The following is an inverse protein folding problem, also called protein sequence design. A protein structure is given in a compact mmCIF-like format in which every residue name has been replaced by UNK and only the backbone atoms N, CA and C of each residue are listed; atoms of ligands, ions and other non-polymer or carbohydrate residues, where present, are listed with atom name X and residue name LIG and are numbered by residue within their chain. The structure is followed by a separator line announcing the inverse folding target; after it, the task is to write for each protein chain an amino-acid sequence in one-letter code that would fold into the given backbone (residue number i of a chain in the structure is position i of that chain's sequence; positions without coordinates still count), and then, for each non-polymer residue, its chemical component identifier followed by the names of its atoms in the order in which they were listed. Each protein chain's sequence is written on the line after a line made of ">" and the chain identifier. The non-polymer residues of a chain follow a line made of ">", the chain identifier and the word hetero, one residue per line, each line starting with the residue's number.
data_IF_295269659523
#
_entry.id   IF_295269659523
#
_cell.length_a   1.000
_cell.length_b   1.000
_cell.length_c   1.000
_cell.angle_alpha   90.00
_cell.angle_beta   90.00
_cell.angle_gamma   90.00
#
_symmetry.space_group_name_H-M   'P 1'
#
loop_
_entity.id
_entity.type
_entity.pdbx_description
1 polymer ?
#
# COMPACT_ATOMS: atom_id res chain seq x y z
N UNK A 1 6.44 -1.01 0.39
CA UNK A 1 5.91 -0.50 1.92
C UNK A 1 6.79 0.64 2.09
N UNK A 2 6.72 1.37 3.02
CA UNK A 2 7.35 2.56 3.87
C UNK A 2 6.72 3.20 5.18
N UNK A 3 7.62 3.36 6.12
CA UNK A 3 6.95 3.67 7.72
C UNK A 3 6.50 5.01 7.43
N UNK A 4 6.77 5.81 6.23
CA UNK A 4 5.82 7.36 6.29
C UNK A 4 6.12 7.63 4.63
N UNK A 5 5.09 8.56 4.43
CA UNK A 5 5.58 9.49 3.04
C UNK A 5 6.11 10.86 3.51
N UNK A 6 7.21 11.18 2.74
CA UNK A 6 7.33 12.64 3.10
C UNK A 6 7.90 13.45 2.18
N UNK A 7 7.60 14.42 1.35
CA UNK A 7 7.56 15.27 -0.11
C UNK A 7 7.15 14.72 -0.96
N UNK A 8 6.08 13.61 -0.91
CA UNK A 8 6.08 12.51 -2.01
C UNK A 8 6.49 11.33 -2.14
N UNK A 9 7.34 11.14 -1.31
CA UNK A 9 8.12 9.96 -1.59
C UNK A 9 8.16 9.38 -0.24
N UNK A 10 8.38 7.67 -0.68
CA UNK A 10 8.47 6.79 0.32
C UNK A 10 9.74 7.02 0.97
N UNK A 11 9.71 7.43 2.60
CA UNK A 11 10.53 7.32 3.81
C UNK A 11 10.50 5.99 4.31
N UNK A 12 11.94 5.75 4.28
CA UNK A 12 12.48 4.44 5.27
C UNK A 12 11.73 3.17 4.68
N UNK A 13 11.57 2.90 3.47
CA UNK A 13 11.26 1.70 2.35
C UNK A 13 11.50 0.43 3.04
N UNK A 14 10.53 -0.69 3.69
CA UNK A 14 11.35 -1.89 3.82
C UNK A 14 9.95 -3.05 3.47
N UNK A 15 9.81 -4.09 4.19
CA UNK A 15 9.24 -5.25 4.55
C UNK A 15 8.82 -5.80 5.74
N UNK A 16 9.55 -5.08 6.63
CA UNK A 16 9.22 -5.52 8.39
C UNK A 16 9.06 -4.07 8.96
N UNK A 17 7.90 -3.89 9.39
CA UNK A 17 8.24 -2.99 10.68
C UNK A 17 7.70 -2.70 12.62
N UNK A 18 8.10 -2.40 12.97
CA UNK A 18 7.81 -1.92 14.57
C UNK A 18 6.70 -1.53 14.48
N UNK A 19 5.62 -1.76 15.31
CA UNK A 19 4.49 -1.45 15.74
C UNK A 19 4.88 0.06 16.31
N UNK A 20 5.83 0.35 17.13
CA UNK A 20 6.09 1.53 18.08
C UNK A 20 6.05 2.77 16.46
N UNK A 21 6.33 2.49 15.34
CA UNK A 21 5.98 3.44 14.23
C UNK A 21 4.83 3.91 13.95
N UNK A 22 3.71 3.13 14.56
CA UNK A 22 2.36 3.63 14.55
C UNK A 22 1.44 3.71 13.26
N UNK A 23 2.38 3.18 11.90
CA UNK A 23 1.73 3.54 10.55
C UNK A 23 2.45 2.70 9.61
N UNK A 24 1.94 2.20 8.33
CA UNK A 24 2.64 1.47 7.28
C UNK A 24 2.12 2.20 6.01
N UNK A 25 2.50 2.76 5.11
CA UNK A 25 2.45 3.26 3.83
C UNK A 25 2.42 2.31 3.04
N UNK A 26 1.50 1.79 1.99
CA UNK A 26 1.59 1.29 1.09
C UNK A 26 1.79 2.10 -0.32
N UNK A 27 2.86 2.73 -1.19
CA UNK A 27 3.66 3.82 -2.35
C UNK A 27 3.19 3.05 -2.99
N UNK A 28 2.64 3.33 -4.46
CA UNK A 28 2.62 2.77 -5.70
C UNK A 28 2.74 4.20 -7.13
N UNK A 29 3.78 3.87 -7.63
CA UNK A 29 4.19 4.65 -8.86
C UNK A 29 3.56 4.18 -10.29
N UNK A 30 2.83 5.05 -11.33
CA UNK A 30 2.78 4.50 -12.53
C UNK A 30 3.40 5.29 -13.53
N UNK A 31 4.23 5.18 -14.14
CA UNK A 31 4.78 5.98 -15.14
C UNK A 31 5.28 4.78 -16.62
N UNK A 32 4.40 5.17 -17.76
CA UNK A 32 3.14 6.00 -17.79
C UNK A 32 1.87 5.29 -17.11
N UNK A 33 0.90 6.34 -16.96
CA UNK A 33 -0.39 6.49 -17.03
C UNK A 33 -0.78 6.96 -18.40
N UNK A 34 -1.31 5.46 -19.52
CA UNK A 34 -1.58 6.63 -20.66
C UNK A 34 -3.03 6.94 -20.87
N UNK A 35 -4.20 7.00 -19.88
CA UNK A 35 -5.44 7.27 -19.68
C UNK A 35 -5.88 7.45 -17.98
N UNK A 36 -6.98 8.71 -17.87
CA UNK A 36 -7.08 8.47 -16.22
C UNK A 36 -8.20 7.24 -15.91
N UNK A 37 -7.51 6.81 -15.28
CA UNK A 37 -7.78 5.47 -14.50
C UNK A 37 -7.80 5.54 -13.01
N UNK A 38 -8.18 4.55 -12.48
CA UNK A 38 -8.19 3.81 -10.61
C UNK A 38 -7.53 2.68 -10.73
N UNK A 39 -6.64 2.45 -9.33
CA UNK A 39 -6.48 1.13 -8.85
C UNK A 39 -7.34 0.73 -8.06
N UNK A 40 -6.53 -0.45 -7.15
CA UNK A 40 -7.23 -0.86 -5.61
C UNK A 40 -5.95 -1.31 -5.12
N UNK A 41 -5.85 -0.38 -3.93
CA UNK A 41 -4.94 -1.03 -2.84
C UNK A 41 -5.98 -2.18 -1.73
N UNK A 42 -5.85 -3.23 -1.87
CA UNK A 42 -6.47 -4.23 -1.12
C UNK A 42 -5.67 -4.60 -0.04
N UNK A 43 -5.76 -4.66 0.99
CA UNK A 43 -5.22 -4.66 2.14
C UNK A 43 -5.46 -6.06 3.06
N UNK A 44 -4.62 -7.04 3.34
CA UNK A 44 -4.78 -8.40 4.32
C UNK A 44 -4.12 -8.73 5.27
N UNK A 45 -4.40 -8.89 6.68
CA UNK A 45 -4.04 -9.80 7.69
C UNK A 45 -4.06 -10.74 7.87
N UNK A 46 -2.81 -11.26 7.90
CA UNK A 46 -3.22 -13.23 7.90
C UNK A 46 -3.98 -13.41 7.29
N UNK A 47 -3.86 -13.15 6.00
CA UNK A 47 -5.09 -13.60 4.60
C UNK A 47 -6.19 -13.35 5.09
N UNK A 48 -6.75 -12.76 6.38
CA UNK A 48 -8.07 -12.28 5.93
C UNK A 48 -8.44 -10.35 5.61
N UNK A 49 -9.15 -9.91 4.72
CA UNK A 49 -9.28 -8.86 4.31
C UNK A 49 -9.62 -7.86 5.44
N UNK A 50 -9.10 -7.06 5.12
CA UNK A 50 -9.00 -5.66 6.25
C UNK A 50 -9.56 -4.25 5.71
N UNK A 51 -8.81 -3.86 4.41
CA UNK A 51 -9.21 -2.73 4.42
C UNK A 51 -9.20 -2.81 2.38
N UNK A 52 -10.30 -1.94 1.66
CA UNK A 52 -9.65 -1.71 0.48
C UNK A 52 -10.02 -0.31 -0.17
N UNK A 53 -9.11 0.76 -0.84
CA UNK A 53 -8.75 1.51 -1.08
C UNK A 53 -9.09 1.64 -2.61
N UNK A 54 -9.66 2.75 -3.15
CA UNK A 54 -9.73 2.97 -4.56
C UNK A 54 -8.69 4.17 -4.32
N UNK A 55 -7.72 4.66 -5.44
CA UNK A 55 -6.97 5.17 -5.53
C UNK A 55 -7.00 5.88 -6.94
N UNK A 56 -7.52 7.01 -7.67
CA UNK A 56 -7.60 7.58 -9.12
C UNK A 56 -5.95 7.76 -9.35
N UNK A 57 -5.76 7.47 -10.96
CA UNK A 57 -4.64 8.11 -11.39
C UNK A 57 -4.31 9.09 -12.46
N UNK A 58 -3.84 9.80 -12.55
CA UNK A 58 -3.82 10.86 -13.91
C UNK A 58 -2.72 10.70 -14.50
N UNK A 59 -2.79 10.93 -16.15
CA UNK A 59 -1.87 10.80 -16.79
C UNK A 59 -0.93 11.87 -16.86
N UNK A 60 0.53 11.93 -17.09
CA UNK A 60 0.94 10.76 -17.84
C UNK A 60 1.88 10.41 -16.47
N UNK A 61 2.11 10.38 -15.50
CA UNK A 61 2.67 9.78 -14.25
C UNK A 61 1.67 9.78 -13.36
N UNK A 62 1.78 9.04 -12.22
CA UNK A 62 0.62 9.57 -10.84
C UNK A 62 1.67 8.28 -9.97
N UNK A 63 1.47 9.05 -8.74
CA UNK A 63 2.00 8.40 -7.69
C UNK A 63 0.84 8.03 -6.85
N UNK A 64 0.26 7.14 -6.34
CA UNK A 64 -0.46 6.82 -5.13
C UNK A 64 -0.42 6.12 -4.05
N UNK A 65 -1.26 6.44 -2.79
CA UNK A 65 -0.84 5.43 -1.85
C UNK A 65 -1.37 5.53 -0.56
N UNK A 66 -1.55 4.26 0.21
CA UNK A 66 -2.49 4.31 1.20
C UNK A 66 -1.97 4.11 2.21
N UNK A 67 -2.25 4.30 3.93
CA UNK A 67 -2.05 3.85 4.89
C UNK A 67 -3.01 3.14 5.79
N UNK A 68 -2.27 2.34 7.14
CA UNK A 68 -3.21 1.73 7.68
C UNK A 68 -2.08 2.03 9.22
N UNK A 69 -3.03 2.21 10.17
CA UNK A 69 -2.61 2.92 11.58
C UNK A 69 -2.40 1.54 12.09
N UNK A 70 -1.09 1.18 12.97
CA UNK A 70 -1.02 0.01 13.53
C UNK A 70 -1.26 -0.12 15.36
N UNK A 71 -2.12 -1.08 15.68
CA UNK A 71 -2.47 -1.51 16.67
C UNK A 71 -1.58 -2.88 17.06
N UNK A 72 -1.51 -3.09 18.58
CA UNK A 72 -1.13 -4.47 19.04
C UNK A 72 -1.82 -5.47 18.48
N UNK A 73 -2.87 -5.49 17.71
CA UNK A 73 -3.62 -6.59 17.02
C UNK A 73 -2.99 -6.91 15.52
N UNK A 74 -2.51 -5.89 14.87
CA UNK A 74 -2.26 -5.85 13.50
C UNK A 74 -0.53 -6.59 13.74
N UNK A 75 0.04 -6.89 14.57
CA UNK A 75 1.37 -7.72 14.29
C UNK A 75 0.90 -9.00 13.69
N UNK A 76 2.23 -8.95 12.97
CA UNK A 76 2.23 -10.46 12.23
C UNK A 76 2.16 -10.14 10.56
N UNK A 77 1.88 -11.18 9.98
CA UNK A 77 2.07 -11.12 8.19
C UNK A 77 0.82 -10.47 7.63
N UNK A 78 1.65 -9.29 6.63
CA UNK A 78 0.64 -8.59 6.22
C UNK A 78 0.57 -8.74 4.34
N UNK A 79 -0.19 -8.19 3.42
CA UNK A 79 -0.30 -7.84 2.07
C UNK A 79 -0.62 -6.96 1.86
N UNK A 80 -0.31 -6.43 0.85
CA UNK A 80 -1.64 -5.53 0.07
C UNK A 80 -1.16 -6.09 -1.67
N UNK A 81 -2.47 -6.12 -1.85
CA UNK A 81 -2.71 -6.51 -2.93
C UNK A 81 -3.37 -5.06 -4.28
N UNK A 82 -2.80 -5.05 -5.43
CA UNK A 82 -2.98 -3.47 -5.74
C UNK A 82 -3.47 -4.42 -7.33
N UNK A 83 -4.41 -4.01 -7.63
CA UNK A 83 -5.27 -4.09 -8.79
C UNK A 83 -5.71 -2.87 -9.23
N UNK A 84 -5.89 -3.48 -10.78
CA UNK A 84 -6.63 -2.17 -11.74
C UNK A 84 -8.00 -2.19 -11.70
N UNK A 85 -8.27 -1.59 -12.57
CA UNK A 85 -10.13 -0.98 -12.70
C UNK A 85 -11.08 -2.75 -12.86
N UNK A 86 -10.26 -3.21 -13.70
CA UNK A 86 -10.89 -4.64 -13.80
C UNK A 86 -10.82 -5.47 -13.21
N UNK A 87 -10.07 -5.22 -11.86
CA UNK A 87 -9.70 -6.47 -10.86
C UNK A 87 -8.38 -7.03 -11.12
N UNK A 88 -7.75 -6.58 -12.21
CA UNK A 88 -6.83 -7.55 -12.35
C UNK A 88 -5.71 -7.30 -11.58
N UNK A 89 -4.98 -8.45 -11.29
CA UNK A 89 -4.12 -8.04 -10.28
C UNK A 89 -2.62 -7.62 -11.01
N UNK A 90 -2.57 -6.29 -10.62
CA UNK A 90 -1.13 -5.88 -10.82
C UNK A 90 0.01 -6.38 -10.50
N UNK A 91 -0.23 -6.04 -8.73
CA UNK A 91 1.09 -6.61 -7.74
C UNK A 91 0.65 -6.97 -6.16
N UNK A 92 1.62 -7.90 -5.90
CA UNK A 92 1.27 -8.28 -3.91
C UNK A 92 2.64 -7.54 -2.92
N UNK A 93 2.75 -7.06 -2.57
CA UNK A 93 3.48 -6.32 -1.80
C UNK A 93 3.20 -6.54 -0.31
N UNK A 94 3.90 -7.77 0.10
CA UNK A 94 4.01 -8.46 1.63
C UNK A 94 5.28 -7.64 2.66
N UNK A 95 4.74 -7.50 3.53
CA UNK A 95 5.24 -7.08 4.78
C UNK A 95 4.84 -8.26 5.95
N UNK A 96 5.50 -7.26 7.26
CA UNK A 96 5.42 -7.86 8.65
C UNK A 96 5.42 -6.72 9.87
N UNK A 97 4.21 -6.77 10.03
CA UNK A 97 4.89 -5.86 11.46
C UNK A 97 5.14 -6.77 12.99
N UNK A 98 6.18 -5.82 13.67
CA UNK A 98 6.94 -6.86 14.80
C UNK A 98 6.72 -5.77 16.41
N UNK A 99 7.15 -6.34 17.12
CA UNK A 99 7.25 -5.39 18.47
C UNK A 99 8.69 -4.36 17.54
#
# INVERSE_FOLDING_TARGET
>A
MCEEIKDFIPYNPGAVFSIAIGKVSCFTLFDPVPEKTFIYHKWYHQDKPSTNKRLTLQPPRWSAYTSILLRETDKGPWRVEILDQAGKLIDVLRFSITD
#
